data_IF_161739927150
#
_entry.id   IF_161739927150
#
_cell.length_a   1.000
_cell.length_b   1.000
_cell.length_c   1.000
_cell.angle_alpha   90.00
_cell.angle_beta   90.00
_cell.angle_gamma   90.00
#
_symmetry.space_group_name_H-M   'P 1'
#
loop_
_entity.id
_entity.type
_entity.pdbx_description
1 polymer ?
#
# COMPACT_ATOMS: atom_id res chain seq x y z
N UNK A 1 12.12 27.32 7.10
CA UNK A 1 11.99 26.59 5.23
C UNK A 1 11.88 25.23 5.65
N UNK A 2 10.68 24.46 4.87
CA UNK A 2 11.04 23.08 4.40
C UNK A 2 11.37 22.74 3.36
N UNK A 3 13.44 21.85 3.46
CA UNK A 3 13.72 21.86 2.86
C UNK A 3 12.96 20.41 1.85
N UNK A 4 12.64 19.81 0.73
CA UNK A 4 11.85 18.75 0.40
C UNK A 4 13.26 18.01 0.35
N UNK A 5 13.15 16.52 0.82
CA UNK A 5 14.10 15.58 1.34
C UNK A 5 13.50 14.39 0.09
N UNK A 6 14.34 13.87 -0.60
CA UNK A 6 14.04 12.77 -1.31
C UNK A 6 12.96 11.64 -0.54
N UNK A 7 11.71 11.84 -0.96
CA UNK A 7 11.24 10.67 0.38
C UNK A 7 10.89 9.30 -1.01
N UNK A 8 11.61 7.90 -0.52
CA UNK A 8 11.18 7.05 -1.17
C UNK A 8 10.25 6.02 -0.25
N UNK A 9 9.21 5.71 -0.69
CA UNK A 9 8.25 4.99 0.13
C UNK A 9 8.27 3.80 -1.24
N UNK A 10 8.26 2.46 -0.30
CA UNK A 10 8.55 1.06 -0.89
C UNK A 10 7.37 0.18 -0.10
N UNK A 11 6.58 -0.77 -0.80
CA UNK A 11 5.30 -1.16 -0.39
C UNK A 11 5.87 -2.47 -0.75
N UNK A 12 6.04 -3.68 0.02
CA UNK A 12 6.16 -4.99 -0.25
C UNK A 12 4.89 -5.65 0.16
N UNK A 13 4.45 -6.88 -0.71
CA UNK A 13 3.41 -7.75 -0.52
C UNK A 13 3.82 -8.89 -0.30
N UNK A 14 3.35 -10.31 0.28
CA UNK A 14 3.45 -11.40 0.00
C UNK A 14 2.60 -12.52 0.31
N UNK A 15 1.68 -13.23 -0.96
CA UNK A 15 0.72 -13.69 -0.40
C UNK A 15 1.21 -15.05 -0.12
N UNK A 16 0.69 -15.52 0.93
CA UNK A 16 0.99 -16.90 1.58
C UNK A 16 -0.19 -17.84 1.65
N UNK A 17 -0.07 -19.03 2.01
CA UNK A 17 -0.92 -20.00 2.26
C UNK A 17 -2.45 -19.50 3.57
N UNK A 18 -1.75 -18.94 4.69
CA UNK A 18 -2.54 -18.07 5.63
C UNK A 18 -3.61 -17.53 5.18
N UNK A 19 -3.01 -16.40 4.28
CA UNK A 19 -3.29 -14.61 4.09
C UNK A 19 -2.25 -14.04 3.12
N UNK A 20 -1.22 -12.59 4.00
CA UNK A 20 -0.67 -12.01 3.60
C UNK A 20 -0.12 -11.28 4.19
N UNK A 21 1.38 -11.31 3.98
CA UNK A 21 2.23 -9.98 5.18
C UNK A 21 2.53 -9.10 4.15
N UNK A 22 2.25 -7.72 4.60
CA UNK A 22 2.83 -6.50 3.53
C UNK A 22 3.30 -5.80 4.61
N UNK A 23 4.84 -5.06 3.75
CA UNK A 23 5.90 -4.30 4.79
C UNK A 23 5.88 -3.19 3.70
N UNK A 24 5.88 -2.25 4.59
CA UNK A 24 5.89 -0.40 4.19
C UNK A 24 7.28 -0.23 4.57
N UNK A 25 7.94 0.87 3.61
CA UNK A 25 9.32 1.26 4.19
C UNK A 25 8.98 3.00 3.85
N UNK A 26 9.54 3.69 4.88
CA UNK A 26 9.89 5.28 4.05
C UNK A 26 11.18 5.36 4.66
N UNK A 27 11.77 6.05 3.81
CA UNK A 27 12.69 6.79 3.96
C UNK A 27 13.27 8.26 3.34
N UNK A 28 13.45 8.93 4.31
CA UNK A 28 13.20 10.94 4.08
C UNK A 28 15.06 10.93 3.83
N UNK A 29 15.57 11.16 2.39
CA UNK A 29 16.82 11.43 2.57
C UNK A 29 17.71 10.41 2.91
N UNK A 30 18.81 11.04 3.69
CA UNK A 30 19.66 10.10 4.47
C UNK A 30 19.77 9.46 6.16
N UNK A 31 18.10 9.90 6.19
CA UNK A 31 17.74 9.27 7.19
C UNK A 31 17.70 7.46 7.71
N UNK A 32 17.58 7.01 8.87
CA UNK A 32 17.40 5.56 9.12
C UNK A 32 15.84 5.32 8.82
N UNK A 33 15.49 4.14 7.60
CA UNK A 33 14.52 3.68 7.18
C UNK A 33 13.70 3.47 8.17
N UNK A 34 12.31 4.22 8.39
CA UNK A 34 10.95 3.48 8.74
C UNK A 34 10.60 2.41 8.61
N UNK A 35 10.35 1.55 9.19
CA UNK A 35 9.39 0.01 8.42
C UNK A 35 8.60 -0.46 9.58
N UNK A 36 7.14 -0.65 8.68
CA UNK A 36 6.05 -1.44 9.55
C UNK A 36 5.34 -2.76 8.70
N UNK A 37 5.22 -4.11 9.61
CA UNK A 37 4.88 -5.21 8.59
C UNK A 37 3.31 -5.63 9.81
N UNK A 38 2.38 -5.46 8.67
CA UNK A 38 0.89 -6.00 8.61
C UNK A 38 0.92 -7.60 8.17
N UNK A 39 0.25 -8.37 8.65
CA UNK A 39 -0.22 -9.06 8.89
C UNK A 39 -2.14 -9.68 8.86
N UNK A 40 -2.27 -9.87 7.55
CA UNK A 40 -4.12 -10.08 7.15
C UNK A 40 -4.09 -11.63 6.69
N UNK A 41 -5.23 -11.90 7.68
CA UNK A 41 -6.14 -13.40 7.25
C UNK A 41 -6.39 -13.56 6.03
N UNK A 42 -6.64 -14.78 5.55
CA UNK A 42 -7.62 -14.99 4.49
C UNK A 42 -9.00 -14.63 4.23
N UNK A 43 -9.46 -14.71 5.79
CA UNK A 43 -11.01 -13.87 5.46
C UNK A 43 -11.17 -12.44 5.50
N UNK A 44 -9.85 -11.59 5.92
CA UNK A 44 -9.64 -10.39 5.95
C UNK A 44 -9.59 -10.00 4.40
N UNK A 45 -8.74 -10.76 3.62
CA UNK A 45 -8.68 -10.44 2.28
C UNK A 45 -9.67 -10.89 1.24
N UNK A 46 -11.09 -11.57 1.73
CA UNK A 46 -12.19 -11.74 1.13
C UNK A 46 -12.63 -10.89 0.08
N UNK A 47 -12.39 -11.08 -1.19
CA UNK A 47 -13.65 -10.25 -1.97
C UNK A 47 -12.42 -8.65 -2.85
N UNK A 48 -11.20 -9.04 -1.90
CA UNK A 48 -9.88 -8.42 -2.73
C UNK A 48 -9.89 -8.63 -4.31
N UNK A 49 -9.65 -8.68 -5.16
CA UNK A 49 -9.15 -8.86 -6.40
C UNK A 49 -7.46 -9.21 -6.18
N UNK A 50 -7.49 -10.62 -6.94
CA UNK A 50 -6.82 -11.74 -6.22
C UNK A 50 -5.84 -11.48 -5.20
N UNK A 51 -6.39 -11.57 -3.99
CA UNK A 51 -6.20 -11.29 -2.88
C UNK A 51 -5.02 -10.43 -2.42
N UNK A 52 -5.23 -9.50 -3.28
CA UNK A 52 -4.21 -8.53 -2.74
C UNK A 52 -3.59 -7.63 -3.88
N UNK A 53 -3.30 -8.52 -5.38
CA UNK A 53 -3.31 -7.37 -6.69
C UNK A 53 -4.31 -6.09 -6.24
N UNK A 54 -5.53 -5.54 -5.91
CA UNK A 54 -6.27 -4.83 -5.90
C UNK A 54 -5.53 -3.75 -5.13
N UNK A 55 -4.80 -4.00 -4.01
CA UNK A 55 -3.92 -2.91 -3.01
C UNK A 55 -3.21 -2.24 -4.03
N UNK A 56 -2.69 -2.83 -4.87
CA UNK A 56 -1.43 -1.63 -5.75
C UNK A 56 -2.30 -1.28 -7.29
N UNK A 57 -3.19 -1.58 -7.21
CA UNK A 57 -3.63 -1.15 -8.66
C UNK A 57 -3.89 0.56 -8.17
N UNK A 58 -4.45 1.26 -7.41
CA UNK A 58 -4.20 2.53 -7.27
C UNK A 58 -3.07 3.19 -7.53
N UNK A 59 -1.53 2.64 -7.19
CA UNK A 59 -0.79 3.13 -7.11
C UNK A 59 -0.10 3.01 -8.65
N UNK A 60 -0.58 2.01 -9.18
CA UNK A 60 -0.20 1.69 -10.38
C UNK A 60 -0.38 2.33 -11.60
N UNK A 61 -1.94 2.68 -11.87
CA UNK A 61 -3.06 3.93 -11.84
C UNK A 61 -1.97 4.99 -12.00
N UNK A 62 -1.95 5.67 -10.35
CA UNK A 62 -1.31 6.77 -10.47
C UNK A 62 0.04 7.04 -11.41
N UNK A 63 0.82 5.94 -10.95
CA UNK A 63 2.22 6.09 -11.76
C UNK A 63 2.00 6.10 -13.32
N UNK A 64 1.13 6.21 -13.78
CA UNK A 64 0.64 6.00 -15.19
C UNK A 64 -0.51 6.76 -15.45
N UNK A 65 -0.36 7.97 -14.44
CA UNK A 65 -1.23 9.18 -14.47
C UNK A 65 -2.95 8.79 -15.39
N UNK A 66 -3.31 7.97 -14.19
CA UNK A 66 -4.36 6.63 -15.52
C UNK A 66 -5.81 6.75 -14.33
N UNK A 67 -5.71 7.38 -13.27
CA UNK A 67 -6.36 6.92 -12.38
C UNK A 67 -7.94 7.54 -12.36
N UNK A 68 -9.16 6.74 -13.03
CA UNK A 68 -9.96 6.96 -13.20
C UNK A 68 -10.93 8.26 -11.94
N UNK A 69 -11.54 9.30 -12.62
CA UNK A 69 -12.64 9.60 -11.48
C UNK A 69 -13.63 8.95 -10.70
N UNK A 70 -13.97 9.18 -9.47
CA UNK A 70 -14.80 8.12 -8.74
C UNK A 70 -14.76 6.71 -8.60
N UNK A 71 -13.41 6.74 -8.96
CA UNK A 71 -13.16 5.05 -8.46
C UNK A 71 -12.28 5.04 -7.03
N UNK A 72 -13.20 4.08 -6.70
CA UNK A 72 -12.71 3.41 -4.81
C UNK A 72 -12.14 2.12 -5.18
N UNK A 73 -10.94 2.57 -4.40
CA UNK A 73 -9.89 1.38 -4.39
C UNK A 73 -9.71 0.71 -3.27
N UNK A 74 -9.43 -0.13 -2.88
CA UNK A 74 -9.01 -0.38 -1.52
C UNK A 74 -7.59 -0.35 -1.22
N UNK A 75 -7.04 0.15 -0.11
CA UNK A 75 -5.90 0.57 0.43
C UNK A 75 -5.76 0.21 1.90
N UNK A 76 -4.80 0.75 2.65
CA UNK A 76 -3.88 0.20 3.44
C UNK A 76 -3.55 1.90 4.34
N UNK A 77 -4.33 2.06 5.50
CA UNK A 77 -3.83 2.96 6.31
C UNK A 77 -2.80 3.42 6.72
N UNK A 78 -2.31 4.21 7.42
CA UNK A 78 -1.06 4.42 8.75
C UNK A 78 -1.14 3.31 9.81
N UNK A 79 -1.73 3.04 9.83
CA UNK A 79 -2.11 1.72 11.43
C UNK A 79 -1.86 0.61 10.77
N UNK A 80 -2.00 0.60 9.69
CA UNK A 80 -2.08 -0.95 9.28
C UNK A 80 -3.63 -1.58 8.47
N UNK A 81 -4.61 -0.93 8.53
CA UNK A 81 -6.00 -1.32 8.34
C UNK A 81 -6.52 -1.09 6.99
N UNK A 82 -7.12 -2.28 6.17
CA UNK A 82 -8.07 -2.30 5.36
C UNK A 82 -9.02 -1.47 5.18
N UNK A 83 -8.80 -0.52 4.15
CA UNK A 83 -10.07 0.53 3.92
C UNK A 83 -9.97 0.61 2.52
N UNK A 84 -10.42 1.87 1.95
CA UNK A 84 -10.42 2.30 0.72
C UNK A 84 -10.20 3.59 0.70
N UNK A 85 -9.58 3.75 -0.65
CA UNK A 85 -9.19 5.36 -1.11
C UNK A 85 -9.67 5.43 -2.35
N UNK A 86 -10.12 7.08 -2.89
CA UNK A 86 -10.49 7.54 -3.95
C UNK A 86 -9.66 8.52 -4.24
N UNK A 87 -9.75 8.82 -5.55
CA UNK A 87 -8.77 10.19 -6.15
C UNK A 87 -9.66 11.39 -6.67
#
# INVERSE_FOLDING_TARGET
QLRAHPVEKRTHMVSHQHGMTVTKTLREGEAEPQCWSFSYGRDELQGLMPEGASLLLLRVLACQWAVPPGLVFPAIDTEGHLCTSSY
#
